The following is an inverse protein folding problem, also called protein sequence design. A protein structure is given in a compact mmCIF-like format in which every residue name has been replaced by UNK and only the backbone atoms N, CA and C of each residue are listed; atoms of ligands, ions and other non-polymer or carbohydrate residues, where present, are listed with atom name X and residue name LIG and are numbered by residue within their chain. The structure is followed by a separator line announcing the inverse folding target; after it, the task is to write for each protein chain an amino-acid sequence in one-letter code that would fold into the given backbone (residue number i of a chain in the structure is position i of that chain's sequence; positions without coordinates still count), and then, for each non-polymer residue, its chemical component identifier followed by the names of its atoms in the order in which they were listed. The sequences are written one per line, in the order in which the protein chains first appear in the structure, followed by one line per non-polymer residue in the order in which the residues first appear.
data_IF_394727700330
#
_entry.id   IF_394727700330
#
_cell.length_a   1.000
_cell.length_b   1.000
_cell.length_c   1.000
_cell.angle_alpha   90.00
_cell.angle_beta   90.00
_cell.angle_gamma   90.00
#
_symmetry.space_group_name_H-M   'P 1'
#
loop_
_entity.id
_entity.type
_entity.pdbx_description
1 polymer ?
#
# COMPACT_ATOMS: atom_id res chain seq x y z
N UNK A 1 -2.85 22.02 8.29
CA UNK A 1 -3.47 21.49 8.10
C UNK A 1 -2.58 21.46 6.62
N UNK A 2 -2.60 20.55 5.54
CA UNK A 2 -1.74 20.44 4.13
C UNK A 2 -2.99 20.20 3.41
N UNK A 3 -3.39 21.22 2.30
CA UNK A 3 -4.07 20.44 1.44
C UNK A 3 -3.50 18.74 0.46
N UNK A 4 -4.63 18.33 1.07
CA UNK A 4 -4.05 16.77 0.53
C UNK A 4 -5.13 16.82 -0.82
N UNK A 5 -4.03 16.93 -1.83
CA UNK A 5 -4.83 17.70 -3.23
C UNK A 5 -5.49 15.43 -4.21
N UNK A 6 -5.62 14.97 -3.35
CA UNK A 6 -6.14 14.02 -4.22
C UNK A 6 -6.66 12.33 -3.26
N UNK A 7 -6.94 11.49 -3.24
CA UNK A 7 -6.94 10.63 -2.04
C UNK A 7 -6.73 9.48 -2.95
N UNK A 8 -5.65 8.72 -3.17
CA UNK A 8 -5.50 6.99 -3.40
C UNK A 8 -6.37 6.52 -2.03
N UNK A 9 -7.13 6.14 -2.74
CA UNK A 9 -8.10 4.83 -1.68
C UNK A 9 -7.59 4.71 -0.86
N UNK A 10 -8.34 4.66 0.08
CA UNK A 10 -7.79 3.55 1.84
C UNK A 10 -7.93 2.09 1.02
N UNK A 11 -6.46 1.73 1.11
CA UNK A 11 -6.99 0.04 1.09
C UNK A 11 -7.57 -0.70 2.00
N UNK A 12 -7.39 -0.05 3.18
CA UNK A 12 -7.87 -1.00 4.45
C UNK A 12 -7.86 -0.66 6.07
N UNK A 13 -8.35 -0.58 6.53
CA UNK A 13 -8.32 -0.45 8.21
C UNK A 13 -8.48 -1.52 9.08
N UNK A 14 -7.52 -1.01 9.93
CA UNK A 14 -7.64 -2.79 11.08
C UNK A 14 -7.50 -1.87 12.18
N UNK A 15 -8.42 -2.68 13.30
CA UNK A 15 -8.26 -2.93 15.01
C UNK A 15 -7.06 -3.02 15.52
N UNK A 16 -6.13 -2.31 16.08
CA UNK A 16 -4.94 -2.95 17.01
C UNK A 16 -5.06 -3.07 17.85
N UNK A 17 -4.46 -4.14 18.73
CA UNK A 17 -4.52 -4.56 19.97
C UNK A 17 -4.52 -3.87 21.02
N UNK A 18 -4.10 -2.60 21.02
CA UNK A 18 -4.50 -1.75 21.64
C UNK A 18 -5.28 -0.50 22.20
N UNK A 19 -6.07 -1.05 20.24
CA UNK A 19 -7.76 -0.65 20.40
C UNK A 19 -7.29 0.65 19.42
N UNK A 20 -6.32 1.26 19.32
CA UNK A 20 -5.96 2.50 18.02
C UNK A 20 -6.40 1.71 16.51
N UNK A 21 -6.93 2.67 15.60
CA UNK A 21 -7.06 2.24 14.45
C UNK A 21 -5.80 2.59 13.51
N UNK A 22 -5.34 1.56 13.02
CA UNK A 22 -4.67 1.81 11.66
C UNK A 22 -4.99 1.92 10.27
N UNK A 23 -4.98 2.82 9.46
CA UNK A 23 -5.54 2.87 8.39
C UNK A 23 -4.00 3.09 7.20
N UNK A 24 -3.90 2.18 6.41
CA UNK A 24 -3.44 2.06 5.19
C UNK A 24 -3.45 3.09 3.66
N UNK A 25 -2.54 3.70 2.85
CA UNK A 25 -2.66 3.91 1.79
C UNK A 25 -1.82 4.46 1.12
N UNK A 26 -1.44 4.61 -0.29
CA UNK A 26 -0.59 4.59 -1.13
C UNK A 26 -0.52 5.80 -1.93
N UNK A 27 0.62 6.52 -2.03
CA UNK A 27 0.76 7.70 -3.50
C UNK A 27 1.54 7.06 -4.35
N UNK A 28 1.50 7.61 -5.45
CA UNK A 28 2.50 7.30 -6.63
C UNK A 28 3.42 8.76 -7.35
N UNK A 29 3.17 9.06 -6.21
CA UNK A 29 4.38 10.39 -6.24
C UNK A 29 3.64 11.50 -6.61
N UNK A 30 2.58 11.44 -7.22
CA UNK A 30 1.65 12.39 -7.56
C UNK A 30 0.86 13.72 -6.51
N UNK A 31 0.62 13.15 -5.18
CA UNK A 31 -0.32 14.26 -3.92
C UNK A 31 0.27 14.39 -2.92
N UNK A 32 0.88 13.25 -2.43
CA UNK A 32 1.70 13.77 -1.01
C UNK A 32 3.43 13.85 -1.18
N UNK A 33 4.29 12.87 -1.76
CA UNK A 33 5.68 12.90 -2.03
C UNK A 33 6.21 14.27 -2.54
N UNK A 34 5.23 14.68 -4.08
CA UNK A 34 5.98 16.08 -5.04
C UNK A 34 4.80 16.81 -4.88
N UNK A 35 4.99 18.13 -4.17
CA UNK A 35 4.92 19.12 -4.99
C UNK A 35 5.05 19.71 -6.39
N UNK A 36 6.00 18.99 -6.98
CA UNK A 36 6.78 18.70 -8.14
C UNK A 36 5.78 17.29 -9.04
N UNK A 37 4.92 17.76 -9.80
CA UNK A 37 4.16 16.48 -10.20
C UNK A 37 4.82 16.17 -11.99
N UNK A 38 6.02 16.42 -11.92
CA UNK A 38 7.03 15.96 -12.79
C UNK A 38 8.10 15.22 -12.61
N UNK A 39 7.83 14.67 -11.85
CA UNK A 39 9.06 14.01 -11.10
C UNK A 39 8.82 12.32 -11.97
N UNK A 40 9.49 12.11 -12.83
CA UNK A 40 10.04 10.78 -13.42
C UNK A 40 11.24 10.51 -13.15
N UNK A 41 11.18 9.30 -12.58
CA UNK A 41 10.25 7.93 -12.55
C UNK A 41 9.62 8.50 -11.37
N UNK A 42 8.36 7.50 -11.34
CA UNK A 42 7.08 8.05 -10.53
C UNK A 42 7.81 7.16 -9.15
N UNK A 43 7.73 7.64 -8.21
CA UNK A 43 8.11 7.19 -6.71
C UNK A 43 6.63 6.85 -5.80
N UNK A 44 6.33 5.77 -5.77
CA UNK A 44 5.50 4.98 -5.09
C UNK A 44 5.89 4.50 -3.95
N UNK A 45 4.76 5.14 -2.52
CA UNK A 45 5.14 5.04 -1.35
C UNK A 45 3.88 4.70 -1.00
N UNK A 46 3.94 3.61 0.07
CA UNK A 46 2.89 3.47 1.39
C UNK A 46 3.24 4.16 2.57
N UNK A 47 2.04 4.40 2.98
CA UNK A 47 2.24 5.34 3.98
C UNK A 47 1.05 4.48 4.95
N UNK A 48 1.11 4.70 6.52
CA UNK A 48 -0.11 4.82 7.47
C UNK A 48 0.12 5.72 8.67
N UNK A 49 -1.09 5.80 9.07
CA UNK A 49 -1.75 6.60 9.78
C UNK A 49 -2.46 5.89 10.94
N UNK A 50 -2.47 6.68 11.74
CA UNK A 50 -3.21 5.64 13.20
C UNK A 50 -4.67 7.20 13.49
N UNK A 51 -5.55 6.33 14.17
CA UNK A 51 -6.73 7.00 15.13
C UNK A 51 -6.86 6.31 16.81
N UNK A 52 -7.23 6.96 17.06
CA UNK A 52 -6.86 6.59 19.38
C UNK A 52 -8.71 6.88 19.26
N UNK A 53 -9.71 7.86 18.69
CA UNK A 53 -10.41 7.95 18.83
C UNK A 53 -11.70 7.58 18.23
N UNK A 54 -11.34 6.65 17.19
CA UNK A 54 -12.42 5.27 16.91
C UNK A 54 -12.49 6.02 15.02
N UNK A 55 -11.06 6.73 14.55
CA UNK A 55 -11.39 7.16 13.35
C UNK A 55 -11.86 8.86 13.23
N UNK A 56 -12.36 9.13 14.23
CA UNK A 56 -12.47 10.60 13.55
C UNK A 56 -11.52 11.39 13.34
N UNK A 57 -10.38 11.47 13.93
CA UNK A 57 -8.87 12.25 13.27
C UNK A 57 -7.93 11.11 13.65
N UNK A 58 -6.93 11.70 12.80
CA UNK A 58 -5.48 10.74 12.17
C UNK A 58 -4.70 11.11 12.52
N UNK A 59 -3.41 10.80 12.59
CA UNK A 59 -2.21 11.35 13.16
C UNK A 59 -1.56 11.92 11.33
N UNK A 60 -1.03 12.51 11.50
CA UNK A 60 0.45 12.84 10.24
C UNK A 60 0.50 11.17 9.22
N UNK A 61 0.66 11.03 8.42
CA UNK A 61 1.09 9.81 7.74
C UNK A 61 2.44 9.45 7.90
N UNK A 62 2.75 8.23 8.62
CA UNK A 62 4.34 7.90 8.30
C UNK A 62 3.92 7.10 6.78
N UNK A 63 5.88 6.71 6.77
CA UNK A 63 6.03 6.23 5.15
C UNK A 63 6.26 4.59 5.86
N UNK A 64 6.11 3.91 5.39
CA UNK A 64 6.26 2.75 5.74
C UNK A 64 6.92 2.15 4.61
N UNK A 65 6.57 2.23 3.72
CA UNK A 65 7.98 1.99 2.53
C UNK A 65 8.09 3.09 1.06
N UNK A 66 9.06 2.61 0.28
CA UNK A 66 8.85 3.71 -0.84
C UNK A 66 10.12 3.43 -1.55
N UNK A 67 9.47 3.61 -2.98
CA UNK A 67 10.76 3.22 -4.33
C UNK A 67 10.11 3.52 -5.75
N UNK A 68 11.16 3.29 -6.29
CA UNK A 68 10.63 3.65 -7.79
C UNK A 68 10.66 2.26 -8.53
N UNK A 69 11.35 1.13 -7.89
CA UNK A 69 11.58 -0.49 -8.82
C UNK A 69 10.13 -0.84 -8.78
N UNK A 70 9.39 -0.40 -7.71
CA UNK A 70 8.20 -1.63 -7.02
C UNK A 70 7.26 -0.42 -7.57
N UNK A 71 6.00 -0.71 -8.20
CA UNK A 71 4.55 -0.37 -7.89
C UNK A 71 3.90 -0.55 -7.28
N UNK A 72 4.02 -0.37 -5.59
CA UNK A 72 3.26 -1.02 -4.86
C UNK A 72 2.53 -0.09 -4.64
N UNK A 73 1.01 -0.98 -4.45
CA UNK A 73 -0.51 -0.02 -4.08
C UNK A 73 -1.53 -1.11 -3.92
N UNK A 74 -2.80 -0.36 -3.03
CA UNK A 74 -3.58 -1.07 -2.94
C UNK A 74 -3.59 -2.05 -1.51
N UNK A 75 -2.86 -1.22 -0.46
CA UNK A 75 -2.77 -1.96 0.63
C UNK A 75 -3.89 -2.87 1.21
N UNK A 76 -3.91 -3.88 1.60
CA UNK A 76 -4.74 -4.65 2.39
C UNK A 76 -4.27 -5.67 3.76
N UNK A 77 -4.71 -5.38 4.89
CA UNK A 77 -4.06 -5.65 6.17
C UNK A 77 -5.07 -6.77 6.34
N UNK A 78 -3.99 -8.10 6.65
CA UNK A 78 -4.30 -9.32 7.23
C UNK A 78 -3.60 -9.26 8.73
N UNK A 79 -4.76 -10.13 9.41
CA UNK A 79 -4.03 -10.66 10.80
C UNK A 79 -3.51 -12.05 10.52
N UNK A 80 -2.66 -12.55 11.73
CA UNK A 80 -2.65 -13.71 11.54
C UNK A 80 -3.46 -14.59 12.70
N UNK A 81 -3.87 -15.83 12.12
CA UNK A 81 -4.68 -16.38 12.86
C UNK A 81 -4.35 -16.41 14.49
N UNK A 82 -2.90 -16.53 15.33
CA UNK A 82 -2.53 -16.00 16.34
C UNK A 82 -2.82 -14.92 16.58
N UNK A 83 -2.78 -13.51 15.95
CA UNK A 83 -3.34 -12.71 15.92
C UNK A 83 -1.86 -11.65 16.39
N UNK A 84 -0.45 -12.34 16.11
CA UNK A 84 0.83 -11.47 16.67
C UNK A 84 0.83 -10.64 15.23
N UNK A 85 1.10 -11.51 13.77
CA UNK A 85 1.55 -10.72 12.73
C UNK A 85 0.56 -9.93 12.31
N UNK A 86 0.51 -9.02 11.36
CA UNK A 86 -0.23 -8.42 10.30
C UNK A 86 0.93 -8.85 9.37
N UNK A 87 0.26 -8.84 8.13
CA UNK A 87 0.44 -9.09 6.59
C UNK A 87 -0.27 -7.85 5.98
N UNK A 88 0.77 -6.93 5.23
CA UNK A 88 0.39 -6.27 3.86
C UNK A 88 0.03 -6.49 3.07
N UNK A 89 -0.81 -7.15 2.27
CA UNK A 89 -0.61 -7.70 0.90
C UNK A 89 -0.86 -6.14 -0.40
N UNK A 90 0.49 -6.11 -1.13
CA UNK A 90 0.21 -5.23 -2.09
C UNK A 90 0.08 -5.72 -3.15
N UNK A 91 -0.45 -5.11 -4.43
CA UNK A 91 -0.81 -5.26 -5.66
C UNK A 91 0.56 -4.79 -6.20
N UNK A 92 1.68 -5.04 -7.17
CA UNK A 92 1.93 -4.62 -7.90
C UNK A 92 1.23 -4.31 -9.55
N UNK A 93 1.36 -3.13 -10.13
CA UNK A 93 0.78 -2.13 -11.16
C UNK A 93 1.88 -2.19 -11.94
N UNK A 94 2.78 -2.43 -12.24
CA UNK A 94 3.90 -2.48 -13.87
C UNK A 94 2.97 -3.96 -14.23
N UNK A 95 2.39 -4.72 -14.32
CA UNK A 95 2.25 -6.00 -14.54
C UNK A 95 3.25 -6.77 -15.00
N UNK A 96 4.48 -6.70 -14.42
CA UNK A 96 5.75 -6.86 -14.85
C UNK A 96 5.98 -8.30 -14.12
N UNK A 97 5.70 -8.33 -12.57
CA UNK A 97 5.62 -9.21 -11.64
C UNK A 97 4.41 -9.49 -10.56
N UNK A 98 4.48 -10.82 -9.85
CA UNK A 98 3.73 -11.03 -8.78
C UNK A 98 3.17 -9.58 -7.92
N UNK A 99 2.42 -10.04 -6.43
CA UNK A 99 2.16 -9.19 -6.07
C UNK A 99 3.28 -9.71 -4.61
N UNK A 100 2.62 -8.63 -3.81
CA UNK A 100 3.86 -8.84 -2.65
C UNK A 100 3.49 -8.32 -1.80
N UNK A 101 4.02 -8.67 -0.35
CA UNK A 101 3.59 -9.02 1.05
C UNK A 101 4.94 -8.38 1.88
N UNK A 102 4.43 -7.23 3.08
CA UNK A 102 5.54 -7.25 4.07
C UNK A 102 4.52 -7.80 4.96
N UNK A 103 5.32 -7.81 6.20
CA UNK A 103 5.35 -8.43 7.45
C UNK A 103 5.57 -7.73 8.51
N UNK A 104 4.80 -7.53 9.83
CA UNK A 104 4.88 -6.85 10.88
C UNK A 104 4.57 -7.37 12.12
N UNK A 105 5.15 -7.84 12.99
CA UNK A 105 5.18 -8.54 14.34
C UNK A 105 4.93 -7.49 15.37
N UNK A 106 4.39 -6.29 15.23
CA UNK A 106 4.52 -5.22 16.01
C UNK A 106 3.73 -4.08 15.66
N UNK A 107 2.86 -4.51 15.24
CA UNK A 107 1.62 -3.90 14.74
C UNK A 107 1.82 -2.55 13.56
N UNK A 108 2.98 -2.84 12.83
CA UNK A 108 3.50 -1.90 12.01
C UNK A 108 4.42 -0.18 12.47
N UNK A 109 4.82 -0.19 13.42
CA UNK A 109 6.37 0.74 13.58
C UNK A 109 7.49 -0.13 12.83
N UNK A 110 7.20 -1.12 13.33
CA UNK A 110 9.13 -1.76 11.92
C UNK A 110 7.86 -2.59 11.16
N UNK A 111 8.65 -2.40 10.13
CA UNK A 111 7.94 -3.68 8.94
C UNK A 111 9.28 -4.48 8.30
N UNK A 112 8.68 -5.21 7.75
CA UNK A 112 10.14 -6.38 6.89
C UNK A 112 9.96 -5.53 5.74
N UNK A 113 10.93 -5.67 5.10
CA UNK A 113 11.19 -5.59 3.44
C UNK A 113 10.11 -6.05 2.64
N UNK A 114 9.37 -5.61 1.42
CA UNK A 114 8.60 -6.02 0.53
C UNK A 114 9.14 -7.73 0.26
N UNK A 115 8.40 -8.50 0.03
CA UNK A 115 8.97 -10.38 -0.48
C UNK A 115 7.74 -9.96 -1.85
N UNK A 116 7.95 -10.56 -3.06
CA UNK A 116 7.47 -10.97 -4.04
C UNK A 116 6.40 -12.40 -3.52
N UNK A 117 5.14 -12.70 -3.57
CA UNK A 117 4.53 -13.78 -3.32
C UNK A 117 3.45 -13.71 -4.84
N UNK A 118 3.62 -15.38 -5.27
CA UNK A 118 2.69 -15.71 -6.24
C UNK A 118 1.65 -15.66 -6.13
N UNK A 119 0.97 -15.14 -6.83
CA UNK A 119 -0.82 -15.36 -6.95
C UNK A 119 -1.70 -16.38 -7.49
N UNK A 120 -0.73 -17.12 -7.98
CA UNK A 120 -1.29 -18.07 -8.93
C UNK A 120 -0.64 -19.69 -8.03
N UNK A 121 -1.63 -20.71 -7.83
CA UNK A 121 -1.25 -21.51 -7.20
C UNK A 121 -0.77 -22.56 -8.56
N UNK A 122 -0.96 -21.98 -9.61
CA UNK A 122 -1.03 -22.98 -11.53
C UNK A 122 0.38 -22.43 -12.52
N UNK A 123 0.74 -21.60 -11.51
CA UNK A 123 2.19 -21.14 -12.91
C UNK A 123 1.79 -20.67 -14.04
N UNK A 124 0.51 -20.01 -14.32
CA UNK A 124 0.23 -19.43 -15.33
C UNK A 124 0.17 -17.91 -14.50
N UNK A 125 0.60 -17.12 -15.39
CA UNK A 125 0.61 -15.60 -14.91
C UNK A 125 -0.22 -14.67 -15.68
N UNK A 126 -1.11 -14.49 -14.64
CA UNK A 126 -2.47 -13.55 -15.28
C UNK A 126 -2.01 -12.20 -15.41
N UNK A 127 -1.73 -12.61 -16.79
CA UNK A 127 -1.42 -11.54 -17.75
C UNK A 127 -3.10 -10.72 -18.44
N UNK A 128 -3.92 -10.95 -17.71
CA UNK A 128 -5.19 -10.67 -18.03
C UNK A 128 -5.54 -9.28 -17.73
N UNK A 129 -5.07 -8.95 -16.63
CA UNK A 129 -5.55 -7.46 -16.26
C UNK A 129 -5.10 -6.17 -16.61
N UNK A 130 -4.17 -6.29 -17.35
CA UNK A 130 -3.49 -5.00 -18.30
C UNK A 130 -3.67 -4.98 -19.65
N UNK A 131 -4.83 -4.83 -19.97
CA UNK A 131 -5.32 -4.77 -21.25
C UNK A 131 -5.19 -3.37 -21.72
N UNK A 132 -4.10 -2.89 -22.18
CA UNK A 132 -3.77 -1.29 -22.63
C UNK A 132 -5.49 -0.99 -23.41
N UNK A 133 -5.69 0.33 -22.54
CA UNK A 133 -6.44 1.14 -23.44
C UNK A 133 -5.79 1.76 -24.62
N UNK A 134 -5.36 1.15 -25.39
CA UNK A 134 -5.44 1.34 -26.70
C UNK A 134 -6.33 1.20 -27.97
N UNK A 135 -7.19 2.24 -27.83
CA UNK A 135 -8.09 2.67 -28.82
C UNK A 135 -7.89 2.35 -30.18
N UNK A 136 -8.02 1.58 -30.87
CA UNK A 136 -7.33 1.53 -32.04
C UNK A 136 -8.89 2.07 -33.07
N UNK A 137 -8.49 3.43 -33.62
CA UNK A 137 -8.78 3.87 -34.63
C UNK A 137 -8.34 3.35 -35.82
#
# INVERSE_FOLDING_TARGET
MGEWGGIVVMGCVERLRNGTYLAMFHDDGRFIASKNQAANPRVFTLYQTRSQDGGLTWSEPDTVWSGSDLHLCEPGLVRSPAGQTLAVLLRETSCSRDNYVIFSDDECPNSSPPREFPTSLSGERHATACRDGKSRT
#
